data_IF_686483627654
#
_entry.id   IF_686483627654
#
_cell.length_a   1.000
_cell.length_b   1.000
_cell.length_c   1.000
_cell.angle_alpha   90.00
_cell.angle_beta   90.00
_cell.angle_gamma   90.00
#
_symmetry.space_group_name_H-M   'P 1'
#
loop_
_entity.id
_entity.type
_entity.pdbx_description
1 polymer ?
#
# COMPACT_ATOMS: atom_id res chain seq x y z
N UNK A 1 -29.50 27.52 9.87
CA UNK A 1 -29.80 25.45 9.27
C UNK A 1 -30.22 25.63 7.92
N UNK A 2 -30.79 26.65 6.99
CA UNK A 2 -31.25 26.04 5.87
C UNK A 2 -29.66 26.28 4.98
N UNK A 3 -28.94 27.83 4.75
CA UNK A 3 -27.31 27.48 4.48
C UNK A 3 -26.42 26.07 4.61
N UNK A 4 -26.49 25.54 5.61
CA UNK A 4 -25.72 24.61 6.11
C UNK A 4 -26.25 23.15 5.19
N UNK A 5 -27.54 22.63 5.42
CA UNK A 5 -27.95 22.17 4.57
C UNK A 5 -28.05 21.67 3.29
N UNK A 6 -28.06 23.22 2.40
CA UNK A 6 -27.66 23.60 1.16
C UNK A 6 -26.18 23.27 0.81
N UNK A 7 -25.40 23.62 1.65
CA UNK A 7 -23.98 23.28 1.53
C UNK A 7 -23.41 22.05 1.30
N UNK A 8 -24.01 21.10 2.69
CA UNK A 8 -23.53 19.92 3.04
C UNK A 8 -24.36 19.41 1.66
N UNK A 9 -25.77 19.72 1.22
CA UNK A 9 -25.95 19.25 -0.03
C UNK A 9 -25.42 19.11 -1.28
N UNK A 10 -25.42 20.44 -1.63
CA UNK A 10 -24.53 20.66 -2.71
C UNK A 10 -22.69 19.85 -2.61
N UNK A 11 -22.08 19.85 -1.83
CA UNK A 11 -20.98 19.52 -1.57
C UNK A 11 -20.96 17.61 -1.18
N UNK A 12 -22.00 17.27 -0.82
CA UNK A 12 -22.47 15.64 -1.12
C UNK A 12 -22.79 15.23 -2.53
N UNK A 13 -23.68 16.29 -2.86
CA UNK A 13 -23.70 15.78 -4.46
C UNK A 13 -22.57 15.86 -5.31
N UNK A 14 -21.73 17.12 -5.01
CA UNK A 14 -20.36 17.43 -5.38
C UNK A 14 -19.60 15.70 -5.37
N UNK A 15 -19.20 15.39 -4.46
CA UNK A 15 -18.79 14.44 -3.79
C UNK A 15 -19.32 13.01 -4.36
N UNK A 16 -20.56 12.77 -5.00
CA UNK A 16 -21.23 11.95 -5.19
C UNK A 16 -20.83 12.04 -7.18
N UNK A 17 -20.73 12.80 -7.31
CA UNK A 17 -20.90 13.30 -8.93
C UNK A 17 -19.33 13.06 -8.96
N UNK A 18 -18.37 13.47 -8.77
CA UNK A 18 -16.78 13.12 -8.83
C UNK A 18 -16.47 11.99 -8.36
N UNK A 19 -17.08 10.98 -7.59
CA UNK A 19 -16.99 9.55 -6.89
C UNK A 19 -17.59 8.88 -8.17
N UNK A 20 -18.78 9.27 -8.75
CA UNK A 20 -19.03 8.68 -10.28
C UNK A 20 -18.48 8.81 -11.20
N UNK A 21 -18.06 10.30 -11.71
CA UNK A 21 -16.85 10.36 -12.47
C UNK A 21 -15.75 9.48 -12.55
N UNK A 22 -15.00 9.21 -11.06
CA UNK A 22 -14.12 8.55 -10.81
C UNK A 22 -14.14 6.99 -11.17
N UNK A 23 -15.04 6.27 -10.88
CA UNK A 23 -15.48 5.44 -10.73
C UNK A 23 -15.69 5.13 -12.44
N UNK A 24 -16.34 5.83 -13.09
CA UNK A 24 -15.90 5.41 -14.25
C UNK A 24 -14.80 5.35 -14.99
N UNK A 25 -14.27 6.87 -14.71
CA UNK A 25 -12.75 6.83 -15.36
C UNK A 25 -12.07 5.80 -14.87
N UNK A 26 -12.31 5.18 -13.67
CA UNK A 26 -11.02 4.12 -13.04
C UNK A 26 -11.18 3.00 -14.11
N UNK A 27 -12.58 2.61 -14.33
CA UNK A 27 -12.81 1.32 -15.48
C UNK A 27 -11.29 1.38 -16.45
N UNK A 28 -10.84 -0.25 -16.27
CA UNK A 28 -9.84 -0.47 -17.31
C UNK A 28 -7.78 -0.14 -16.60
N UNK A 29 -8.30 0.25 -15.12
CA UNK A 29 -7.09 0.18 -14.40
C UNK A 29 -7.00 -1.66 -13.76
N UNK A 30 -6.23 -2.05 -14.67
CA UNK A 30 -5.70 -3.52 -13.90
C UNK A 30 -4.67 -3.29 -12.56
N UNK A 31 -4.49 -4.24 -11.94
CA UNK A 31 -3.68 -4.31 -10.54
C UNK A 31 -2.40 -4.18 -11.04
N UNK A 32 -1.42 -3.43 -10.46
CA UNK A 32 0.13 -3.48 -10.40
C UNK A 32 0.82 -3.71 -9.21
N UNK A 33 1.95 -3.99 -9.10
CA UNK A 33 2.87 -3.80 -8.35
C UNK A 33 2.44 -4.26 -6.74
N UNK A 34 2.63 -3.88 -5.75
CA UNK A 34 1.71 -3.77 -4.29
C UNK A 34 -0.05 -4.82 -4.73
N UNK A 35 -0.39 -3.93 -5.93
CA UNK A 35 -1.95 -4.57 -5.76
C UNK A 35 -1.92 -5.80 -6.14
N UNK A 36 -1.12 -5.77 -7.03
CA UNK A 36 -1.29 -7.16 -7.97
C UNK A 36 -0.60 -8.65 -7.07
N UNK A 37 0.08 -7.92 -6.08
CA UNK A 37 0.49 -9.05 -4.71
C UNK A 37 -1.00 -9.26 -3.86
N UNK A 38 -2.01 -8.21 -3.74
CA UNK A 38 -3.24 -8.22 -2.42
C UNK A 38 -3.98 -9.05 -3.48
N UNK A 39 -3.86 -8.72 -5.10
CA UNK A 39 -4.77 -9.37 -5.62
C UNK A 39 -4.98 -11.18 -5.16
N UNK A 40 -3.51 -11.46 -5.80
CA UNK A 40 -3.36 -12.91 -6.06
C UNK A 40 -3.31 -13.44 -4.59
N UNK A 41 -2.97 -12.76 -3.44
CA UNK A 41 -3.29 -13.63 -1.97
C UNK A 41 -4.77 -13.33 -1.83
N UNK A 42 -5.17 -12.53 -2.22
CA UNK A 42 -7.19 -12.41 -2.28
C UNK A 42 -7.42 -13.72 -3.08
N UNK A 43 -7.02 -14.16 -3.79
CA UNK A 43 -7.33 -15.49 -4.68
C UNK A 43 -6.70 -16.76 -4.28
N UNK A 44 -5.65 -16.80 -3.40
CA UNK A 44 -5.12 -17.96 -2.60
C UNK A 44 -6.47 -18.29 -2.11
N UNK A 45 -6.12 -17.30 -0.86
CA UNK A 45 -7.34 -16.99 0.34
C UNK A 45 -8.80 -17.79 -0.05
N UNK A 46 -9.23 -17.54 -0.86
CA UNK A 46 -10.19 -18.14 -1.54
C UNK A 46 -10.42 -19.62 -2.18
N UNK A 47 -9.64 -20.09 -1.88
CA UNK A 47 -9.04 -21.32 -2.38
C UNK A 47 -8.15 -22.21 -1.54
N UNK A 48 -8.30 -21.31 0.49
CA UNK A 48 -8.54 -21.91 1.14
C UNK A 48 -6.39 -21.64 1.85
N UNK A 49 -5.91 -21.59 0.94
CA UNK A 49 -4.43 -20.99 0.54
C UNK A 49 -4.09 -19.84 1.82
N UNK A 50 -2.87 -20.07 2.39
CA UNK A 50 -2.58 -18.87 3.58
C UNK A 50 -1.31 -18.74 3.27
N UNK A 51 -0.59 -19.93 1.93
CA UNK A 51 1.03 -18.80 1.86
C UNK A 51 1.31 -19.05 0.75
N UNK A 52 2.22 -18.37 0.10
CA UNK A 52 2.10 -17.87 -1.31
C UNK A 52 3.22 -19.56 -1.73
N UNK A 53 2.42 -20.23 -2.71
CA UNK A 53 3.23 -21.07 -3.69
C UNK A 53 3.97 -21.45 -4.30
N UNK A 54 5.10 -22.10 -3.59
CA UNK A 54 6.47 -22.23 -4.56
C UNK A 54 6.48 -23.85 -5.33
N UNK A 55 6.32 -23.96 -6.62
CA UNK A 55 6.41 -25.32 -6.88
C UNK A 55 8.19 -25.58 -6.91
N UNK A 56 8.71 -25.29 -7.15
CA UNK A 56 10.45 -25.53 -6.48
C UNK A 56 10.61 -25.74 -5.33
N UNK A 57 9.65 -25.74 -4.16
CA UNK A 57 10.41 -26.16 -2.82
C UNK A 57 10.96 -27.25 -2.25
N UNK A 58 11.02 -28.38 -3.25
CA UNK A 58 11.46 -29.27 -3.03
C UNK A 58 13.06 -29.45 -3.35
N UNK A 59 13.50 -28.38 -4.33
CA UNK A 59 14.97 -28.43 -5.20
C UNK A 59 15.48 -27.53 -4.75
N UNK A 60 14.81 -26.64 -4.51
CA UNK A 60 15.09 -25.17 -3.70
C UNK A 60 14.55 -25.03 -2.47
N UNK A 61 14.90 -25.24 -1.59
CA UNK A 61 14.64 -25.38 0.17
C UNK A 61 14.75 -24.05 0.48
N UNK A 62 15.73 -23.47 0.11
CA UNK A 62 16.43 -22.39 0.45
C UNK A 62 15.61 -20.57 -0.06
N UNK A 63 14.56 -21.12 -1.11
CA UNK A 63 13.76 -20.01 -1.52
C UNK A 63 14.66 -18.92 -2.41
N UNK A 64 15.89 -19.55 -2.71
CA UNK A 64 17.13 -18.46 -3.57
C UNK A 64 16.41 -18.25 -4.92
N UNK A 65 15.91 -18.83 -5.97
CA UNK A 65 14.88 -18.60 -6.88
C UNK A 65 13.64 -17.87 -6.74
N UNK A 66 13.10 -17.84 -5.57
CA UNK A 66 11.70 -17.49 -5.22
C UNK A 66 11.14 -16.26 -5.70
N UNK A 67 9.92 -16.07 -6.74
CA UNK A 67 9.76 -15.41 -7.34
C UNK A 67 9.79 -13.99 -6.80
N UNK A 68 9.34 -13.77 -5.31
CA UNK A 68 9.10 -12.40 -4.57
C UNK A 68 10.52 -12.31 -4.23
N UNK A 69 11.01 -10.79 -3.50
CA UNK A 69 12.16 -9.71 -3.08
C UNK A 69 11.74 -10.70 -2.07
N UNK A 70 12.73 -11.09 -0.79
CA UNK A 70 12.74 -11.56 0.85
C UNK A 70 11.69 -10.59 1.47
N UNK A 71 11.52 -9.12 1.30
CA UNK A 71 10.91 -8.20 2.11
C UNK A 71 9.30 -8.69 2.42
N UNK A 72 9.22 -9.61 1.46
CA UNK A 72 7.50 -9.74 0.60
C UNK A 72 6.83 -11.11 1.35
N UNK A 73 7.82 -11.93 1.86
CA UNK A 73 8.06 -13.28 2.57
C UNK A 73 8.72 -13.78 3.39
N UNK A 74 8.21 -13.99 4.46
CA UNK A 74 9.52 -15.87 5.34
C UNK A 74 8.80 -16.91 5.35
N UNK A 75 9.96 -17.55 5.65
CA UNK A 75 10.23 -18.80 5.45
C UNK A 75 9.64 -19.42 6.68
N UNK A 76 8.49 -20.18 6.94
CA UNK A 76 8.12 -21.00 8.34
C UNK A 76 7.99 -22.00 8.10
N UNK A 77 8.67 -23.32 8.98
CA UNK A 77 8.25 -23.87 8.10
C UNK A 77 8.54 -25.05 6.38
N UNK A 78 9.59 -24.66 6.41
CA UNK A 78 9.53 -24.93 5.07
C UNK A 78 8.36 -24.45 3.80
N UNK A 79 7.51 -23.14 4.45
CA UNK A 79 6.48 -22.83 3.60
C UNK A 79 7.10 -20.97 3.49
N UNK A 80 6.51 -20.46 2.45
CA UNK A 80 6.60 -18.83 2.17
C UNK A 80 5.20 -18.61 3.16
N UNK A 81 5.36 -17.83 4.12
CA UNK A 81 4.00 -17.10 4.36
C UNK A 81 4.27 -15.69 3.70
N UNK A 82 3.44 -15.02 3.64
CA UNK A 82 3.14 -13.25 3.26
C UNK A 82 4.14 -12.42 4.67
N UNK A 83 4.51 -11.46 4.31
CA UNK A 83 5.26 -10.67 5.71
C UNK A 83 4.16 -9.51 5.97
N UNK A 84 3.44 -9.12 4.76
CA UNK A 84 1.69 -8.66 5.20
C UNK A 84 1.12 -9.59 5.07
N UNK A 85 0.70 -8.78 6.40
CA UNK A 85 -0.97 -9.28 7.66
C UNK A 85 -1.85 -9.76 5.98
N UNK A 86 -2.29 -10.88 6.54
CA UNK A 86 -3.40 -11.77 5.67
C UNK A 86 -4.39 -11.29 5.86
N UNK A 87 -4.64 -10.25 6.62
CA UNK A 87 -5.71 -9.86 7.14
C UNK A 87 -6.86 -9.38 6.40
N UNK A 88 -6.42 -8.23 5.67
CA UNK A 88 -7.04 -7.53 4.64
C UNK A 88 -7.48 -8.22 2.97
N UNK A 89 -6.46 -9.44 2.58
CA UNK A 89 -7.31 -10.22 2.07
C UNK A 89 -8.33 -11.33 2.45
N UNK A 90 -7.78 -11.79 3.84
CA UNK A 90 -8.67 -12.33 4.53
C UNK A 90 -10.01 -11.86 4.49
N UNK A 91 -9.95 -10.56 4.63
CA UNK A 91 -11.48 -9.86 4.90
C UNK A 91 -12.20 -9.95 3.71
N UNK A 92 -11.51 -9.79 2.64
CA UNK A 92 -11.75 -8.94 1.30
C UNK A 92 -12.09 -10.08 0.49
N UNK A 93 -11.63 -11.34 1.04
CA UNK A 93 -11.87 -12.62 -0.15
C UNK A 93 -13.48 -13.32 -0.63
N UNK A 94 -13.98 -12.69 0.61
CA UNK A 94 -15.79 -13.24 0.53
C UNK A 94 -16.65 -12.10 -0.41
N UNK A 95 -16.34 -11.00 -0.59
CA UNK A 95 -16.53 -9.94 -1.12
C UNK A 95 -16.08 -9.98 -2.66
N UNK A 96 -14.45 -10.53 -2.98
CA UNK A 96 -14.40 -10.38 -3.78
C UNK A 96 -14.63 -11.78 -4.96
N UNK A 97 -14.98 -12.71 -4.16
CA UNK A 97 -15.96 -14.19 -4.61
C UNK A 97 -16.96 -14.04 -5.05
N UNK A 98 -17.81 -13.01 -4.62
CA UNK A 98 -19.33 -12.56 -5.07
C UNK A 98 -19.62 -11.92 -6.60
N UNK A 99 -18.45 -10.49 -6.00
CA UNK A 99 -18.89 -9.08 -6.98
C UNK A 99 -17.42 -9.11 -7.65
N UNK A 100 -16.09 -9.83 -7.46
CA UNK A 100 -14.93 -9.44 -8.70
C UNK A 100 -14.46 -7.77 -7.76
N UNK A 101 -13.80 -7.74 -8.36
CA UNK A 101 -13.14 -5.87 -8.41
C UNK A 101 -14.16 -5.14 -8.14
N UNK A 102 -15.08 -5.22 -8.70
CA UNK A 102 -16.57 -4.33 -8.55
C UNK A 102 -17.23 -4.43 -6.98
N UNK A 103 -17.45 -5.95 -6.60
CA UNK A 103 -17.67 -5.59 -5.16
C UNK A 103 -16.63 -5.22 -4.12
N UNK A 104 -15.13 -5.21 -4.18
CA UNK A 104 -14.31 -4.85 -3.84
C UNK A 104 -14.49 -2.91 -3.33
N UNK A 105 -14.87 -2.61 -5.03
CA UNK A 105 -14.69 -0.84 -4.67
C UNK A 105 -16.41 -0.80 -4.42
N UNK A 106 -17.50 -1.37 -4.54
CA UNK A 106 -18.15 -1.11 -4.00
C UNK A 106 -18.34 -0.84 -2.20
N UNK A 107 -17.66 -1.51 -1.42
CA UNK A 107 -17.26 -1.91 -0.36
C UNK A 107 -16.61 -1.06 0.09
N UNK A 108 -15.56 -0.68 -0.40
CA UNK A 108 -14.55 0.13 -0.29
C UNK A 108 -15.09 1.75 -0.16
N UNK A 109 -16.14 1.96 -0.92
CA UNK A 109 -17.25 3.09 -0.97
C UNK A 109 -17.93 3.23 0.01
N UNK A 110 -18.66 2.24 0.65
CA UNK A 110 -19.07 2.06 1.70
C UNK A 110 -18.69 2.62 2.66
N UNK A 111 -17.61 1.60 3.14
CA UNK A 111 -16.45 2.08 4.15
C UNK A 111 -15.75 3.30 4.04
N UNK A 112 -15.57 3.93 2.91
CA UNK A 112 -15.32 5.28 3.00
C UNK A 112 -16.13 6.26 3.43
N UNK A 113 -17.19 6.20 2.79
CA UNK A 113 -18.60 7.26 3.27
C UNK A 113 -18.70 6.57 4.39
N UNK A 114 -18.94 5.63 4.63
CA UNK A 114 -19.18 5.25 6.47
C UNK A 114 -18.08 5.91 7.63
N UNK A 115 -16.92 6.08 7.25
CA UNK A 115 -16.10 6.42 8.43
C UNK A 115 -16.35 7.77 8.34
N UNK A 116 -16.58 8.96 7.17
CA UNK A 116 -16.69 9.87 6.62
C UNK A 116 -18.29 10.60 7.80
N UNK A 117 -18.68 9.85 7.85
CA UNK A 117 -20.24 9.72 8.50
C UNK A 117 -19.96 9.32 10.59
N UNK A 118 -19.09 8.63 10.35
CA UNK A 118 -18.13 8.09 11.93
C UNK A 118 -17.94 9.65 12.56
N UNK A 119 -17.28 10.18 11.31
CA UNK A 119 -16.36 11.25 11.90
C UNK A 119 -17.02 12.43 12.43
N UNK A 120 -17.89 12.50 11.44
CA UNK A 120 -19.12 13.78 11.55
C UNK A 120 -19.31 13.66 12.79
N UNK A 121 -20.01 12.42 13.37
CA UNK A 121 -20.63 12.50 14.74
C UNK A 121 -19.27 12.53 15.79
N UNK A 122 -18.38 12.45 15.37
CA UNK A 122 -17.29 13.41 16.52
C UNK A 122 -17.65 14.50 17.15
N UNK A 123 -17.66 15.69 16.23
CA UNK A 123 -17.90 16.71 16.39
C UNK A 123 -19.19 17.99 15.73
N UNK A 124 -19.83 16.72 15.24
CA UNK A 124 -21.14 17.56 14.14
C UNK A 124 -20.64 18.88 13.39
N UNK A 125 -19.33 18.56 13.30
CA UNK A 125 -18.80 20.19 12.64
C UNK A 125 -19.17 19.25 10.91
N UNK A 126 -19.61 20.89 10.22
CA UNK A 126 -19.59 20.26 8.95
C UNK A 126 -18.37 21.05 8.14
N UNK A 127 -17.86 21.80 8.53
CA UNK A 127 -16.49 22.06 7.94
C UNK A 127 -15.53 21.08 8.03
N UNK A 128 -15.03 20.40 8.81
CA UNK A 128 -14.18 19.31 9.12
C UNK A 128 -14.67 17.76 8.46
N UNK A 129 -15.98 17.78 8.28
CA UNK A 129 -16.62 16.76 7.40
C UNK A 129 -16.41 17.14 6.23
N UNK A 130 -16.30 18.05 5.37
CA UNK A 130 -15.88 18.33 4.14
C UNK A 130 -14.33 18.47 3.69
N UNK A 131 -13.44 19.01 4.80
CA UNK A 131 -12.13 19.08 4.34
C UNK A 131 -12.05 17.27 4.78
N UNK A 132 -12.61 16.77 5.29
CA UNK A 132 -11.84 14.95 5.59
C UNK A 132 -12.15 14.49 4.23
N UNK A 133 -13.21 15.26 2.85
CA UNK A 133 -14.04 14.52 2.20
C UNK A 133 -12.74 14.88 0.93
N UNK A 134 -12.70 16.42 1.09
CA UNK A 134 -11.88 16.96 -0.20
C UNK A 134 -10.70 17.02 0.20
N UNK A 135 -10.16 16.77 1.51
CA UNK A 135 -8.80 17.56 1.84
C UNK A 135 -7.59 16.41 1.44
N UNK A 136 -7.46 15.27 0.82
CA UNK A 136 -6.46 14.97 0.39
C UNK A 136 -7.09 13.55 -1.05
N UNK A 137 -6.24 13.17 -1.08
CA UNK A 137 -6.43 12.16 -2.52
C UNK A 137 -6.67 10.73 -2.60
N UNK A 138 -7.09 10.39 -0.89
CA UNK A 138 -7.43 9.32 -0.24
C UNK A 138 -8.15 8.40 -0.70
N UNK A 139 -9.17 9.35 -1.08
CA UNK A 139 -10.63 8.87 -2.21
C UNK A 139 -9.88 8.16 -3.41
N UNK A 140 -8.96 7.67 -4.27
CA UNK A 140 -8.16 7.50 -5.38
C UNK A 140 -7.77 5.65 -4.54
N UNK A 141 -7.35 5.23 -3.32
CA UNK A 141 -7.46 4.37 -2.89
C UNK A 141 -9.06 3.40 -2.77
N UNK A 142 -10.46 3.63 -3.21
CA UNK A 142 -11.45 3.53 -3.58
C UNK A 142 -11.47 2.55 -4.49
N UNK A 143 -10.74 3.04 -5.41
CA UNK A 143 -10.60 2.07 -7.01
C UNK A 143 -9.81 1.12 -7.08
N UNK A 144 -9.05 0.73 -6.06
CA UNK A 144 -7.74 -0.42 -5.73
C UNK A 144 -7.85 -1.22 -4.58
N UNK A 145 -7.42 -2.47 -5.05
CA UNK A 145 -7.12 -3.50 -3.87
C UNK A 145 -6.06 -3.33 -3.18
N UNK A 146 -6.58 -2.64 -1.78
CA UNK A 146 -5.23 -2.10 -1.14
C UNK A 146 -6.46 -1.93 -0.11
N UNK A 147 -5.65 -1.92 1.11
CA UNK A 147 -5.97 -1.94 2.59
C UNK A 147 -6.28 -0.49 3.17
N UNK A 148 -5.62 0.62 1.92
CA UNK A 148 -5.93 2.16 2.79
C UNK A 148 -6.83 2.57 3.04
N UNK A 149 -8.49 2.01 2.77
CA UNK A 149 -9.45 2.42 2.82
C UNK A 149 -10.22 1.74 4.32
N UNK A 150 -9.57 0.48 4.31
CA UNK A 150 -9.52 -0.05 5.87
C UNK A 150 -9.39 0.61 6.77
N UNK A 151 -7.77 0.83 6.56
CA UNK A 151 -7.43 1.52 7.85
C UNK A 151 -7.71 2.88 8.34
N UNK A 152 -8.15 3.72 7.69
CA UNK A 152 -8.62 4.62 7.35
C UNK A 152 -9.95 5.02 8.06
N UNK A 153 -10.35 4.20 7.63
CA UNK A 153 -12.20 3.59 8.76
C UNK A 153 -11.95 3.19 9.94
N UNK A 154 -10.72 2.05 10.27
CA UNK A 154 -10.58 1.97 11.61
C UNK A 154 -10.08 3.25 12.31
N UNK A 155 -9.02 4.27 11.48
CA UNK A 155 -8.66 4.85 12.26
C UNK A 155 -9.61 5.58 12.71
N UNK A 156 -10.65 6.21 11.65
CA UNK A 156 -12.12 6.88 12.09
C UNK A 156 -12.80 6.22 13.76
N UNK A 157 -12.97 5.05 13.26
CA UNK A 157 -13.51 4.61 14.11
C UNK A 157 -13.11 4.33 15.91
N UNK A 158 -11.41 4.39 15.66
CA UNK A 158 -10.41 4.75 17.00
C UNK A 158 -11.18 5.98 17.68
N UNK A 159 -10.77 7.14 16.61
CA UNK A 159 -10.94 8.55 17.14
C UNK A 159 -12.59 8.71 17.38
N UNK A 160 -13.74 7.84 16.92
CA UNK A 160 -14.87 8.02 17.79
C UNK A 160 -15.34 7.25 18.73
N UNK A 161 -14.71 6.52 19.06
CA UNK A 161 -14.85 5.28 19.96
C UNK A 161 -14.07 5.86 21.64
N UNK A 162 -12.52 6.70 21.02
CA UNK A 162 -12.05 7.16 22.35
C UNK A 162 -12.80 9.04 22.22
N UNK A 163 -13.60 9.49 21.89
CA UNK A 163 -14.07 10.35 21.59
C UNK A 163 -15.65 9.93 22.57
N UNK A 164 -16.28 8.92 22.41
CA UNK A 164 -17.73 8.08 23.38
C UNK A 164 -16.64 7.42 24.48
N UNK A 165 -15.64 7.45 24.78
CA UNK A 165 -15.17 7.17 26.33
C UNK A 165 -14.79 5.71 26.75
N UNK A 166 -14.64 4.88 25.48
CA UNK A 166 -14.61 3.84 25.18
C UNK A 166 -12.90 3.60 24.64
N UNK A 167 -11.78 4.08 25.51
CA UNK A 167 -10.33 4.09 25.09
C UNK A 167 -10.15 2.83 25.00
N UNK A 168 -10.42 1.77 25.76
CA UNK A 168 -9.79 0.27 26.07
C UNK A 168 -10.44 -0.42 24.32
N UNK A 169 -11.35 -0.16 24.07
CA UNK A 169 -11.61 -0.91 22.58
C UNK A 169 -11.06 -0.11 21.35
N UNK A 170 -10.83 1.48 21.72
CA UNK A 170 -10.39 1.98 20.76
C UNK A 170 -8.49 1.66 20.59
N UNK A 171 -7.49 1.21 21.97
CA UNK A 171 -6.65 0.78 22.05
C UNK A 171 -6.36 -0.55 21.04
N UNK A 172 -7.34 -1.50 21.69
CA UNK A 172 -6.99 -2.82 20.58
C UNK A 172 -7.26 -2.66 19.44
N UNK A 173 -7.85 -1.96 18.68
CA UNK A 173 -8.22 -1.46 17.64
C UNK A 173 -6.89 -0.80 17.19
N UNK A 174 -6.20 -0.01 17.61
CA UNK A 174 -5.23 0.75 17.93
C UNK A 174 -3.75 -0.45 16.97
N UNK A 175 -4.18 -0.97 18.10
CA UNK A 175 -3.18 -2.25 17.93
C UNK A 175 -3.19 -2.69 17.05
N UNK A 176 -4.01 -3.61 16.34
CA UNK A 176 -4.45 -4.38 15.39
C UNK A 176 -4.10 -2.97 14.14
N UNK A 177 -4.28 -1.95 14.38
CA UNK A 177 -3.61 -1.12 13.29
C UNK A 177 -2.33 -0.60 13.01
N UNK A 178 -1.51 -0.96 14.10
CA UNK A 178 -0.24 -0.71 14.13
C UNK A 178 0.51 -1.84 13.90
N UNK A 179 -0.21 -3.25 14.20
CA UNK A 179 0.43 -4.13 13.77
C UNK A 179 0.02 -4.56 11.86
N UNK A 180 -0.75 -4.10 11.63
CA UNK A 180 -1.27 -3.94 10.06
C UNK A 180 0.17 -3.29 9.63
N UNK A 181 -0.52 -1.97 9.90
CA UNK A 181 1.02 -1.12 9.34
C UNK A 181 1.60 -0.51 10.58
N UNK A 182 2.63 -0.73 10.99
CA UNK A 182 3.66 -0.09 12.13
C UNK A 182 4.24 1.28 11.87
N UNK A 183 4.37 1.68 10.79
CA UNK A 183 4.25 2.91 10.51
C UNK A 183 3.23 3.99 11.08
N UNK A 184 1.94 3.42 11.56
CA UNK A 184 0.50 4.32 11.88
C UNK A 184 0.94 4.02 13.44
N UNK A 185 1.83 3.82 13.89
CA UNK A 185 2.33 3.84 15.60
C UNK A 185 2.54 4.99 15.75
N UNK A 186 3.12 5.99 15.13
CA UNK A 186 3.19 7.54 15.44
C UNK A 186 1.88 8.11 15.35
N UNK A 187 0.74 7.85 14.35
CA UNK A 187 0.04 8.70 14.33
C UNK A 187 -1.03 8.11 15.85
N UNK A 188 -1.42 6.46 15.80
CA UNK A 188 -1.91 6.81 16.76
C UNK A 188 -1.53 6.22 18.09
N UNK A 189 -0.20 6.63 18.58
CA UNK A 189 0.00 7.32 19.70
C UNK A 189 -0.26 9.25 19.78
N UNK A 190 -0.49 9.54 18.91
CA UNK A 190 -0.97 10.92 18.90
C UNK A 190 -2.63 11.21 19.17
N UNK A 191 -3.27 10.11 18.91
CA UNK A 191 -4.92 10.21 19.06
C UNK A 191 -5.20 10.69 20.15
N UNK A 192 -4.76 10.95 21.50
CA UNK A 192 -5.02 11.12 22.72
C UNK A 192 -5.08 12.63 22.81
N UNK A 193 -4.28 13.24 22.37
CA UNK A 193 -3.74 14.69 22.08
C UNK A 193 -4.48 15.58 21.57
N UNK A 194 -5.25 15.00 20.49
CA UNK A 194 -6.38 15.73 20.10
C UNK A 194 -7.75 15.83 20.83
N UNK A 195 -7.68 15.45 21.82
CA UNK A 195 -8.70 15.60 23.15
C UNK A 195 -8.20 15.74 24.52
N UNK A 196 -8.96 16.65 25.12
CA UNK A 196 -8.49 16.96 26.57
C UNK A 196 -8.65 16.25 27.63
N UNK A 197 -8.94 14.91 27.71
CA UNK A 197 -9.12 13.74 29.08
C UNK A 197 -7.61 13.30 29.04
N UNK A 198 -7.52 13.75 30.34
CA UNK A 198 -5.85 12.91 30.64
C UNK A 198 -6.08 11.55 30.93
N UNK A 199 -7.19 11.51 32.28
CA UNK A 199 -7.46 10.24 33.20
C UNK A 199 -7.66 8.84 31.93
N UNK A 200 -7.86 8.99 30.77
CA UNK A 200 -8.53 8.04 29.43
C UNK A 200 -7.26 7.82 28.62
N UNK A 201 -6.19 8.79 28.87
CA UNK A 201 -4.94 7.92 27.96
C UNK A 201 -4.65 6.96 28.44
N UNK A 202 -4.28 6.93 29.68
CA UNK A 202 -3.71 5.15 30.44
C UNK A 202 -3.94 4.56 30.05
N UNK A 203 -5.46 4.33 30.48
CA UNK A 203 -6.35 3.30 29.82
C UNK A 203 -5.97 3.16 28.65
N UNK A 204 -5.74 3.85 27.46
CA UNK A 204 -5.85 3.77 26.08
C UNK A 204 -4.10 2.97 25.43
N UNK A 205 -3.23 3.70 26.25
CA UNK A 205 -2.47 3.18 26.33
C UNK A 205 -1.80 1.89 26.67
N UNK A 206 -2.02 1.31 27.91
CA UNK A 206 -2.41 0.15 29.01
C UNK A 206 -3.01 -0.72 27.64
N UNK A 207 -3.86 -0.31 26.57
CA UNK A 207 -4.94 -1.38 25.96
C UNK A 207 -4.30 -1.66 24.46
N UNK A 208 -3.54 -0.49 24.27
CA UNK A 208 -2.74 -1.18 22.77
C UNK A 208 -1.33 -1.81 23.40
N UNK A 209 -1.25 -1.50 24.43
CA UNK A 209 0.17 -2.41 24.85
C UNK A 209 -0.22 -3.90 24.71
N UNK A 210 -1.22 -4.19 25.94
CA UNK A 210 -1.74 -5.49 26.06
C UNK A 210 -2.13 -6.12 24.33
N UNK A 211 -2.98 -5.46 23.54
CA UNK A 211 -3.31 -5.71 22.14
C UNK A 211 -2.23 -6.15 21.19
N UNK A 212 -0.90 -5.52 21.38
CA UNK A 212 0.54 -5.41 21.17
C UNK A 212 1.02 -6.48 21.59
N UNK A 213 1.33 -7.40 22.53
CA UNK A 213 1.84 -8.11 23.74
C UNK A 213 0.60 -9.55 22.88
N UNK A 214 -0.55 -9.46 23.09
CA UNK A 214 -0.82 -10.38 22.36
C UNK A 214 -0.52 -11.02 20.95
N UNK A 215 -1.01 -10.01 20.10
CA UNK A 215 -0.33 -10.09 18.67
C UNK A 215 1.30 -10.49 18.36
N UNK A 216 1.99 -9.87 19.25
CA UNK A 216 3.45 -10.54 19.21
C UNK A 216 3.40 -11.95 19.66
N UNK A 217 2.80 -12.87 20.53
CA UNK A 217 2.82 -13.85 21.19
C UNK A 217 2.13 -14.64 20.33
N UNK A 218 0.84 -14.15 19.91
CA UNK A 218 0.56 -14.84 18.49
C UNK A 218 1.82 -15.11 17.17
N UNK A 219 1.82 -14.23 16.86
CA UNK A 219 3.32 -13.99 15.94
C UNK A 219 4.13 -14.89 16.22
N UNK A 220 4.76 -14.94 17.51
CA UNK A 220 5.56 -15.67 17.71
C UNK A 220 5.36 -17.51 17.61
N UNK A 221 4.23 -17.45 18.34
CA UNK A 221 3.67 -19.17 17.89
C UNK A 221 3.44 -19.27 16.32
N UNK A 222 3.28 -18.80 15.22
CA UNK A 222 2.99 -18.82 14.17
C UNK A 222 4.60 -18.73 13.56
N UNK A 223 5.26 -17.83 13.30
CA UNK A 223 6.23 -17.49 13.01
C UNK A 223 7.62 -17.20 13.50
N UNK A 224 7.91 -17.64 14.97
CA UNK A 224 9.09 -17.50 15.71
C UNK A 224 9.62 -16.03 15.69
N UNK A 225 8.57 -15.01 15.72
CA UNK A 225 9.25 -13.75 15.85
C UNK A 225 8.56 -12.52 16.72
N UNK A 226 8.92 -12.18 17.45
CA UNK A 226 7.72 -11.15 18.13
C UNK A 226 7.68 -9.96 17.59
N UNK A 227 8.39 -9.49 16.53
CA UNK A 227 8.29 -8.21 15.98
C UNK A 227 7.03 -8.51 14.40
N UNK A 228 6.39 -7.71 14.22
CA UNK A 228 5.55 -8.04 12.72
C UNK A 228 6.67 -8.15 11.88
N UNK A 229 6.61 -9.20 11.31
CA UNK A 229 7.60 -9.16 10.13
C UNK A 229 7.96 -8.52 8.93
N UNK A 230 7.25 -7.62 8.49
CA UNK A 230 7.70 -6.15 7.88
C UNK A 230 8.72 -5.56 8.58
N UNK A 231 8.55 -5.92 9.75
CA UNK A 231 9.43 -4.54 10.61
C UNK A 231 10.63 -5.49 11.05
N UNK A 232 10.70 -6.94 11.27
CA UNK A 232 11.74 -7.09 11.48
C UNK A 232 12.95 -7.62 10.29
N UNK A 233 11.97 -7.66 8.85
CA UNK A 233 12.87 -7.41 7.70
C UNK A 233 13.21 -6.47 7.15
N UNK A 234 12.68 -5.34 7.50
CA UNK A 234 13.12 -3.90 7.03
C UNK A 234 14.39 -3.39 8.08
N UNK A 235 14.98 -4.23 8.90
CA UNK A 235 15.90 -3.43 9.87
C UNK A 235 17.50 -2.14 9.31
N UNK A 236 17.55 -2.81 7.81
CA UNK A 236 18.52 -1.86 7.64
C UNK A 236 18.18 -0.55 6.69
N UNK A 237 17.45 0.51 8.01
CA UNK A 237 17.73 1.26 7.76
C UNK A 237 18.54 2.33 6.59
N UNK A 238 18.33 2.99 5.60
CA UNK A 238 18.93 3.61 5.00
C UNK A 238 18.52 5.37 5.24
N UNK A 239 19.09 6.32 6.03
CA UNK A 239 18.60 7.63 5.17
C UNK A 239 19.00 7.96 3.89
N UNK A 240 17.83 8.25 3.20
CA UNK A 240 17.84 8.72 1.51
C UNK A 240 16.90 10.47 1.66
N UNK A 241 18.16 11.38 1.70
CA UNK A 241 17.73 13.02 1.72
C UNK A 241 16.72 12.89 0.16
N UNK A 242 17.09 11.99 -0.92
CA UNK A 242 16.49 12.21 -1.98
C UNK A 242 14.80 12.04 -2.04
N UNK A 243 14.56 10.71 -1.33
CA UNK A 243 13.19 10.20 -0.86
C UNK A 243 12.42 11.28 -0.22
N UNK A 244 13.15 11.70 0.88
CA UNK A 244 12.69 12.76 1.47
C UNK A 244 11.85 13.89 0.91
N UNK A 245 12.59 14.42 0.21
CA UNK A 245 12.03 15.14 -0.62
C UNK A 245 11.46 15.37 -1.57
N UNK A 246 11.48 13.85 -2.29
CA UNK A 246 10.32 13.44 -3.56
C UNK A 246 9.32 13.43 -2.37
N UNK A 247 9.26 12.52 -0.79
CA UNK A 247 8.06 12.37 -0.28
C UNK A 247 7.43 14.01 0.56
N UNK A 248 7.95 14.91 0.97
CA UNK A 248 7.66 16.22 0.95
C UNK A 248 6.80 16.97 -0.14
N UNK A 249 7.66 16.72 -0.91
CA UNK A 249 6.83 17.34 -2.37
C UNK A 249 5.55 16.63 -2.68
N UNK A 250 5.39 15.41 -3.12
CA UNK A 250 4.10 14.18 -2.99
C UNK A 250 3.04 14.65 -1.97
N UNK A 251 3.68 15.18 -0.77
CA UNK A 251 2.73 15.23 0.27
C UNK A 251 2.13 16.78 0.48
N UNK A 252 2.66 17.61 0.14
CA UNK A 252 2.17 19.05 0.07
C UNK A 252 1.10 19.07 -1.14
N UNK A 253 1.47 18.51 -2.56
CA UNK A 253 0.72 18.14 -3.61
C UNK A 253 -0.78 17.32 -3.14
N UNK A 254 -0.75 16.30 -2.76
CA UNK A 254 -1.20 15.04 -3.11
C UNK A 254 -2.69 15.60 -1.39
N UNK A 255 -2.09 16.44 -0.44
CA UNK A 255 -2.89 16.81 1.08
C UNK A 255 -2.95 18.16 1.04
N UNK A 256 -3.91 18.56 0.30
CA UNK A 256 -4.21 20.52 0.55
C UNK A 256 -4.98 20.55 1.88
N UNK A 257 -5.20 19.47 2.66
CA UNK A 257 -5.56 19.95 4.49
C UNK A 257 -3.79 20.20 5.18
N UNK A 258 -3.08 19.81 4.79
CA UNK A 258 -1.94 19.85 5.67
C UNK A 258 -1.32 21.43 5.17
N UNK A 259 -1.78 21.66 3.78
CA UNK A 259 -1.17 23.54 3.55
C UNK A 259 -1.73 24.47 4.04
N UNK A 260 -3.68 24.03 4.35
CA UNK A 260 -4.10 24.31 5.23
C UNK A 260 -3.63 24.37 6.52
N UNK A 261 -3.47 23.70 7.18
CA UNK A 261 -2.81 23.61 8.42
C UNK A 261 -1.65 24.28 8.85
N UNK A 262 -0.89 24.93 7.34
CA UNK A 262 0.46 25.37 7.58
C UNK A 262 -0.07 27.06 7.86
N UNK A 263 -0.79 27.53 6.78
CA UNK A 263 -0.90 28.54 6.88
C UNK A 263 -2.41 28.89 7.62
N UNK A 264 -2.69 28.07 8.64
CA UNK A 264 -3.23 28.45 10.46
C UNK A 264 -2.57 28.58 11.11
N UNK A 265 -1.42 27.56 10.92
CA UNK A 265 -0.04 27.70 11.77
C UNK A 265 1.28 28.92 12.05
N UNK A 266 0.87 29.36 10.74
CA UNK A 266 1.77 31.12 10.38
C UNK A 266 0.61 32.32 11.07
N UNK A 267 -0.42 32.12 10.65
CA UNK A 267 -1.53 33.10 11.32
C UNK A 267 -1.10 32.89 12.79
N UNK A 268 -1.17 31.62 13.75
CA UNK A 268 -1.17 31.65 14.97
C UNK A 268 0.01 31.70 15.28
N UNK A 269 1.10 32.07 14.69
CA UNK A 269 2.19 32.55 15.36
C UNK A 269 2.28 34.30 15.27
N UNK A 270 1.78 34.44 14.38
CA UNK A 270 1.61 36.23 13.93
C UNK A 270 0.47 36.45 15.49
N UNK A 271 -0.37 35.83 15.68
CA UNK A 271 -1.28 35.98 16.23
C UNK A 271 -1.06 35.83 18.06
N UNK A 272 0.43 35.30 18.67
CA UNK A 272 0.75 34.64 19.35
C UNK A 272 -0.14 33.60 20.15
N UNK A 273 -0.64 32.83 19.03
CA UNK A 273 -1.55 31.82 19.96
C UNK A 273 -1.30 30.56 19.44
N UNK A 274 -0.06 29.79 19.59
CA UNK A 274 0.51 28.91 18.78
C UNK A 274 -0.11 27.51 19.82
N UNK A 275 -0.69 26.34 18.69
CA UNK A 275 -1.33 25.76 18.74
C UNK A 275 -0.51 24.02 19.41
N UNK A 276 0.12 24.04 20.36
CA UNK A 276 1.35 22.87 20.45
C UNK A 276 1.41 21.63 19.90
N UNK A 277 -0.06 21.03 20.04
CA UNK A 277 -0.94 19.78 19.06
C UNK A 277 -0.40 19.92 17.84
N UNK A 278 -0.73 21.17 16.97
CA UNK A 278 -0.10 21.44 15.62
C UNK A 278 1.08 21.19 15.42
N UNK A 279 1.66 21.83 16.35
CA UNK A 279 3.42 21.45 15.77
C UNK A 279 3.65 20.11 16.08
N UNK A 280 3.35 19.60 17.64
CA UNK A 280 3.38 17.86 17.34
C UNK A 280 3.07 17.04 16.03
N UNK A 281 2.08 17.71 15.89
CA UNK A 281 1.65 16.61 14.28
C UNK A 281 2.74 16.71 13.51
N UNK A 282 2.98 18.23 13.13
CA UNK A 282 4.03 18.57 12.08
C UNK A 282 5.63 17.55 12.50
N UNK A 283 5.62 18.43 13.71
CA UNK A 283 6.80 16.72 14.02
C UNK A 283 6.77 15.72 13.58
N UNK A 284 5.48 14.96 14.09
CA UNK A 284 5.26 13.75 13.59
C UNK A 284 5.63 13.50 12.20
N UNK A 285 4.71 14.33 11.32
CA UNK A 285 4.92 14.32 9.79
C UNK A 285 6.32 14.08 9.23
N UNK A 286 7.05 15.27 9.83
CA UNK A 286 8.24 14.90 9.53
C UNK A 286 9.16 13.48 9.85
N UNK A 287 8.86 13.26 10.93
CA UNK A 287 9.60 11.87 11.20
C UNK A 287 9.11 10.53 10.28
N UNK A 288 7.71 10.81 10.01
CA UNK A 288 7.19 9.85 9.21
C UNK A 288 7.51 9.84 8.08
N UNK A 289 7.90 11.15 7.21
CA UNK A 289 8.76 11.08 6.08
C UNK A 289 10.55 10.61 5.95
N UNK A 290 10.87 11.14 7.38
CA UNK A 290 12.51 11.11 7.29
C UNK A 290 12.55 9.31 7.29
N UNK A 291 11.80 8.42 8.04
CA UNK A 291 11.61 7.15 8.55
C UNK A 291 11.13 6.73 7.51
N UNK A 292 10.71 6.94 6.52
CA UNK A 292 9.57 6.26 5.53
C UNK A 292 10.42 5.08 4.34
N UNK A 293 10.15 3.88 4.48
CA UNK A 293 10.96 2.92 3.44
C UNK A 293 10.72 3.46 2.24
N UNK A 294 11.30 3.43 1.39
CA UNK A 294 11.50 3.50 -0.16
C UNK A 294 10.49 3.79 -0.88
N UNK A 295 9.92 4.72 -1.53
CA UNK A 295 8.60 5.28 -2.20
C UNK A 295 8.78 4.09 -3.56
N UNK A 296 8.21 2.67 -3.03
CA UNK A 296 8.29 1.94 -4.29
C UNK A 296 7.04 3.02 -5.39
N UNK A 297 7.77 2.74 -6.76
CA UNK A 297 6.57 3.35 -7.74
C UNK A 297 5.37 3.61 -8.03
N UNK A 298 4.77 4.13 -6.19
CA UNK A 298 2.99 4.35 -6.45
C UNK A 298 2.94 5.82 -6.29
N UNK A 299 3.81 6.93 -6.62
CA UNK A 299 3.70 8.32 -6.72
C UNK A 299 2.67 8.32 -5.32
N UNK A 300 2.57 8.14 -4.05
CA UNK A 300 1.48 8.29 -3.42
C UNK A 300 2.11 8.11 -1.94
N UNK A 301 1.92 8.92 -0.98
CA UNK A 301 2.53 9.37 0.75
C UNK A 301 1.35 8.29 1.38
N UNK A 302 1.35 7.26 1.09
CA UNK A 302 0.11 6.18 1.52
C UNK A 302 0.18 6.32 2.84
N UNK A 303 1.53 5.79 3.56
CA UNK A 303 1.49 6.09 5.12
C UNK A 303 0.85 7.01 5.85
N UNK A 304 1.58 8.14 5.34
CA UNK A 304 1.33 10.06 5.80
C UNK A 304 -0.20 10.18 5.86
N UNK A 305 -1.34 9.37 5.12
CA UNK A 305 -2.81 9.66 4.94
C UNK A 305 -3.64 9.39 6.55
N UNK A 306 -2.70 8.84 7.45
CA UNK A 306 -3.17 8.76 8.92
C UNK A 306 -2.67 9.70 9.58
N UNK A 307 -2.47 10.79 8.86
CA UNK A 307 -2.42 12.18 9.52
C UNK A 307 -3.59 12.99 8.82
N UNK A 308 -4.26 12.82 8.05
CA UNK A 308 -5.30 13.79 7.61
C UNK A 308 -6.32 13.96 8.93
N UNK A 309 -7.00 12.71 9.29
CA UNK A 309 -8.14 13.36 10.16
C UNK A 309 -7.49 13.62 11.47
N UNK A 310 -6.32 13.90 12.17
CA UNK A 310 -5.89 14.38 12.93
C UNK A 310 -5.44 15.50 12.65
N UNK A 311 -5.17 16.40 11.75
CA UNK A 311 -4.86 17.38 11.19
C UNK A 311 -6.39 17.85 10.90
N UNK A 312 -7.29 17.81 10.69
CA UNK A 312 -8.65 18.29 10.89
C UNK A 312 -8.70 18.60 12.16
N UNK A 313 -8.95 17.39 12.95
CA UNK A 313 -9.59 17.35 13.99
C UNK A 313 -8.71 18.73 15.40
N UNK A 314 -7.39 18.94 14.93
CA UNK A 314 -6.45 19.63 15.32
C UNK A 314 -7.42 20.95 15.01
N UNK A 315 -7.41 21.35 13.60
CA UNK A 315 -7.97 22.53 13.12
C UNK A 315 -9.21 22.90 13.68
N UNK A 316 -9.75 22.09 13.87
CA UNK A 316 -11.42 22.53 14.81
C UNK A 316 -11.32 22.37 16.08
N UNK A 317 -10.14 22.40 16.77
CA UNK A 317 -9.92 22.04 18.16
C UNK A 317 -10.02 23.64 19.17
N UNK A 318 -11.34 24.26 19.89
CA UNK A 318 -11.51 25.01 20.34
C UNK A 318 -12.11 26.32 19.58
N UNK A 319 -12.77 25.49 18.64
CA UNK A 319 -14.29 26.21 17.92
C UNK A 319 -15.20 25.54 18.44
N UNK A 320 -16.58 26.46 19.20
CA UNK A 320 -17.77 25.80 19.31
C UNK A 320 -18.12 25.56 17.76
N UNK A 321 -18.88 23.96 17.63
CA UNK A 321 -19.99 23.31 16.65
C UNK A 321 -20.75 24.50 15.97
N UNK A 322 -20.18 26.03 14.83
CA UNK A 322 -21.00 26.69 14.51
C UNK A 322 -21.94 25.49 13.84
N UNK A 323 -23.10 25.47 13.63
CA UNK A 323 -24.19 24.84 12.58
C UNK A 323 -24.06 25.93 10.98
N UNK A 324 -23.21 26.73 11.16
CA UNK A 324 -23.24 27.80 9.60
C UNK A 324 -21.86 27.91 9.18
N UNK A 325 -21.84 27.45 8.39
CA UNK A 325 -20.61 27.65 7.52
C UNK A 325 -20.51 29.20 7.06
N UNK A 326 -19.13 29.54 7.36
CA UNK A 326 -19.07 31.46 6.88
C UNK A 326 -18.60 31.07 4.87
N UNK A 327 -18.84 32.04 4.97
CA UNK A 327 -18.70 32.69 3.54
C UNK A 327 -17.48 32.54 2.69
N UNK A 328 -16.17 32.67 4.49
CA UNK A 328 -14.88 32.19 4.12
C UNK A 328 -14.46 30.81 4.11
N UNK A 329 -15.43 30.15 4.50
CA UNK A 329 -14.72 28.70 4.77
C UNK A 329 -15.87 28.27 3.35
N UNK A 330 -16.87 28.50 3.44
CA UNK A 330 -17.49 27.87 1.68
C UNK A 330 -16.29 28.20 0.80
N UNK A 331 -15.72 29.68 0.31
CA UNK A 331 -14.46 29.73 -0.27
C UNK A 331 -13.56 28.81 -0.47
N UNK A 332 -13.02 28.80 0.78
CA UNK A 332 -11.51 27.79 1.23
C UNK A 332 -12.29 26.02 0.67
N UNK A 333 -13.36 26.12 1.12
CA UNK A 333 -13.13 24.56 1.04
C UNK A 333 -14.00 24.01 -0.41
N UNK A 334 -14.26 25.38 -1.36
CA UNK A 334 -14.83 24.97 -2.80
C UNK A 334 -13.19 25.04 -3.37
N UNK A 335 -12.26 25.88 -3.23
CA UNK A 335 -11.04 25.97 -3.59
C UNK A 335 -10.31 24.49 -3.60
N UNK A 336 -10.31 23.91 -1.80
CA UNK A 336 -9.43 22.92 -2.00
C UNK A 336 -10.37 21.41 -2.60
N UNK A 337 -11.61 21.78 -2.91
CA UNK A 337 -12.40 20.65 -3.37
C UNK A 337 -11.93 20.74 -4.83
N UNK A 338 -11.92 21.67 -5.65
CA UNK A 338 -11.31 22.15 -7.15
C UNK A 338 -10.00 21.76 -7.34
N UNK A 339 -8.78 21.83 -6.18
CA UNK A 339 -8.05 21.19 -6.22
C UNK A 339 -7.92 19.77 -6.26
N UNK A 340 -8.72 19.06 -4.92
CA UNK A 340 -8.31 17.88 -4.69
C UNK A 340 -8.98 17.16 -6.21
N UNK A 341 -9.92 18.01 -6.67
CA UNK A 341 -10.63 17.36 -7.88
C UNK A 341 -9.92 17.10 -9.22
N UNK A 342 -8.89 17.91 -9.36
CA UNK A 342 -8.33 18.09 -10.45
C UNK A 342 -7.15 17.34 -9.74
N UNK A 343 -6.29 17.31 -8.73
CA UNK A 343 -5.14 16.37 -8.62
C UNK A 343 -5.85 14.59 -8.52
N UNK A 344 -7.16 14.47 -8.37
CA UNK A 344 -7.32 13.12 -8.21
C UNK A 344 -7.43 12.80 -9.70
N UNK A 345 -8.14 13.41 -10.76
CA UNK A 345 -8.02 13.24 -12.15
C UNK A 345 -6.25 12.86 -12.57
N UNK A 346 -5.57 14.18 -12.31
CA UNK A 346 -4.75 13.85 -12.78
C UNK A 346 -3.32 12.45 -12.54
N UNK A 347 -3.82 11.98 -11.22
CA UNK A 347 -3.40 11.06 -10.33
C UNK A 347 -3.83 9.60 -11.28
N UNK A 348 -5.18 9.71 -11.37
CA UNK A 348 -6.05 8.76 -12.17
C UNK A 348 -5.38 7.85 -13.56
N UNK A 349 -5.17 9.73 -14.21
CA UNK A 349 -4.52 9.34 -15.64
C UNK A 349 -3.13 8.61 -15.45
N UNK A 350 -2.30 9.05 -14.92
CA UNK A 350 -1.01 8.01 -13.99
C UNK A 350 -1.23 6.89 -14.06
N UNK A 351 -2.07 6.01 -13.14
CA UNK A 351 -2.43 5.00 -12.48
C UNK A 351 -2.82 4.36 -13.62
N UNK A 352 -3.96 4.99 -14.60
CA UNK A 352 -4.00 4.25 -15.88
C UNK A 352 -2.87 4.07 -16.93
N UNK A 353 -2.15 5.35 -16.81
CA UNK A 353 -0.49 5.00 -17.81
C UNK A 353 -0.06 3.89 -17.51
N UNK A 354 0.54 4.01 -16.32
CA UNK A 354 1.34 2.86 -15.35
C UNK A 354 0.45 1.42 -15.39
N UNK A 355 -0.92 1.19 -14.95
CA UNK A 355 -1.12 0.28 -15.73
C UNK A 355 -1.64 0.02 -17.41
N UNK A 356 -1.10 0.70 -17.85
CA UNK A 356 -1.60 0.44 -19.90
C UNK A 356 0.01 -0.16 -20.24
N UNK A 357 0.63 0.27 -19.64
CA UNK A 357 2.36 0.17 -19.59
C UNK A 357 2.94 -1.48 -19.09
N UNK A 358 1.95 -1.92 -18.07
CA UNK A 358 2.32 -3.18 -17.33
C UNK A 358 1.50 -3.94 -18.07
N UNK A 359 -0.01 -3.90 -18.58
CA UNK A 359 -0.68 -4.54 -19.34
C UNK A 359 0.04 -5.10 -20.25
N UNK A 360 0.34 -3.99 -20.95
CA UNK A 360 1.49 -3.98 -22.44
C UNK A 360 2.50 -4.90 -22.31
N UNK A 361 2.86 -5.01 -21.40
CA UNK A 361 4.19 -5.79 -20.78
C UNK A 361 3.68 -6.75 -20.63
N UNK A 362 2.61 -7.38 -19.83
CA UNK A 362 2.58 -8.82 -19.58
C UNK A 362 1.96 -9.65 -20.43
N UNK A 363 1.17 -8.34 -21.58
CA UNK A 363 0.59 -9.31 -22.61
C UNK A 363 1.77 -10.24 -23.80
N UNK A 364 3.14 -8.95 -23.88
CA UNK A 364 3.99 -9.48 -24.82
C UNK A 364 4.90 -10.85 -24.21
N UNK A 365 5.04 -10.20 -22.67
CA UNK A 365 5.46 -11.56 -22.00
C UNK A 365 4.57 -12.97 -22.45
N UNK A 366 3.41 -13.05 -21.96
CA UNK A 366 2.20 -14.09 -22.10
C UNK A 366 2.40 -14.92 -23.58
N UNK A 367 3.15 -13.84 -24.52
CA UNK A 367 3.17 -14.77 -26.01
C UNK A 367 4.72 -15.11 -25.98
N UNK A 368 5.67 -15.58 -25.26
CA UNK A 368 6.70 -16.43 -25.14
C UNK A 368 6.45 -17.47 -25.01
N UNK A 369 6.80 -18.52 -25.56
CA UNK A 369 6.66 -19.97 -25.87
C UNK A 369 6.98 -20.96 -24.86
N UNK A 370 8.10 -20.28 -24.02
CA UNK A 370 8.67 -20.98 -22.60
C UNK A 370 8.16 -20.74 -21.38
N UNK A 371 7.87 -22.27 -20.64
CA UNK A 371 7.48 -22.15 -19.42
C UNK A 371 7.50 -21.63 -18.45
N UNK A 372 9.17 -21.59 -18.30
CA UNK A 372 10.05 -21.03 -16.96
C UNK A 372 10.82 -19.99 -18.03
N UNK A 373 9.98 -18.64 -17.01
CA UNK A 373 10.52 -17.22 -16.63
C UNK A 373 11.44 -17.28 -16.03
N UNK A 374 12.76 -16.00 -16.14
CA UNK A 374 13.71 -15.60 -15.46
C UNK A 374 13.76 -14.68 -15.30
N UNK A 375 14.12 -13.45 -14.09
CA UNK A 375 14.19 -12.24 -13.94
C UNK A 375 15.20 -11.96 -13.25
N UNK A 376 15.18 -10.65 -13.19
CA UNK A 376 16.49 -10.05 -12.25
C UNK A 376 16.63 -8.80 -11.45
N UNK A 377 15.40 -8.11 -12.04
CA UNK A 377 14.70 -7.66 -11.38
C UNK A 377 13.05 -7.63 -10.65
N UNK A 378 13.48 -6.83 -8.99
CA UNK A 378 12.13 -7.24 -8.41
C UNK A 378 10.82 -6.59 -8.68
N UNK A 379 10.78 -5.19 -9.28
CA UNK A 379 9.62 -4.77 -9.08
C UNK A 379 9.20 -5.03 -10.75
N UNK A 380 9.93 -6.13 -11.84
CA UNK A 380 9.30 -6.58 -12.54
C UNK A 380 8.74 -7.76 -12.14
N UNK A 381 8.67 -8.56 -11.15
CA UNK A 381 8.22 -9.74 -10.53
C UNK A 381 6.73 -9.75 -10.16
N UNK A 382 6.33 -8.72 -9.84
CA UNK A 382 4.95 -7.93 -9.54
C UNK A 382 3.93 -7.91 -10.53
N UNK A 383 4.69 -7.70 -11.83
CA UNK A 383 3.89 -6.81 -12.91
C UNK A 383 3.79 -8.76 -13.77
N UNK A 384 4.76 -9.80 -13.63
CA UNK A 384 4.39 -10.99 -14.64
C UNK A 384 3.36 -11.98 -13.23
N UNK A 385 3.30 -11.95 -12.02
CA UNK A 385 2.24 -12.68 -10.67
C UNK A 385 1.26 -13.24 -11.39
N UNK A 386 0.63 -12.38 -12.78
CA UNK A 386 -0.62 -13.05 -12.79
C UNK A 386 -0.47 -14.60 -13.92
N UNK A 387 0.79 -14.54 -14.43
CA UNK A 387 0.98 -15.55 -14.94
C UNK A 387 1.23 -16.47 -14.61
N UNK A 388 1.62 -16.89 -13.15
CA UNK A 388 1.58 -18.32 -12.35
C UNK A 388 0.48 -18.68 -12.22
N UNK A 389 -1.08 -18.02 -12.59
CA UNK A 389 -2.11 -18.30 -12.37
C UNK A 389 -2.22 -19.57 -14.45
N UNK A 390 -1.49 -18.93 -15.05
CA UNK A 390 -1.28 -19.38 -16.47
C UNK A 390 -0.04 -20.48 -16.89
N UNK A 391 -0.07 -21.45 -15.39
CA UNK A 391 1.14 -22.59 -15.84
C UNK A 391 2.37 -21.81 -16.47
N UNK A 392 2.98 -20.39 -15.97
CA UNK A 392 4.18 -20.15 -16.50
C UNK A 392 4.74 -20.36 -14.89
N UNK A 393 5.92 -20.57 -14.43
CA UNK A 393 7.04 -21.03 -13.57
C UNK A 393 7.59 -19.21 -13.92
N UNK A 394 8.21 -19.05 -12.67
CA UNK A 394 8.71 -17.60 -12.08
C UNK A 394 9.78 -17.99 -11.36
N UNK A 395 11.15 -17.29 -11.59
CA UNK A 395 12.08 -17.36 -11.06
C UNK A 395 12.87 -15.81 -10.65
N UNK A 396 13.43 -15.80 -9.75
CA UNK A 396 13.75 -14.46 -9.52
C UNK A 396 15.31 -14.87 -9.43
N UNK A 397 16.27 -13.84 -10.26
CA UNK A 397 17.52 -14.14 -9.83
C UNK A 397 17.77 -13.13 -9.40
N UNK A 398 18.93 -13.27 -8.22
CA UNK A 398 19.29 -12.23 -7.05
C UNK A 398 21.00 -12.44 -7.29
N UNK A 399 21.17 -11.10 -6.73
CA UNK A 399 22.42 -9.96 -6.91
C UNK A 399 23.67 -11.33 -6.56
N UNK A 400 23.55 -12.61 -5.39
CA UNK A 400 24.44 -13.03 -5.31
C UNK A 400 24.16 -14.63 -5.57
N UNK A 401 23.29 -15.29 -6.71
CA UNK A 401 22.83 -16.17 -6.78
C UNK A 401 24.12 -17.37 -7.32
N UNK A 402 23.83 -18.02 -7.29
CA UNK A 402 24.96 -19.34 -7.57
C UNK A 402 24.43 -19.83 -8.77
N UNK A 403 25.28 -20.21 -9.80
CA UNK A 403 24.83 -20.28 -11.25
C UNK A 403 24.82 -21.86 -11.51
N UNK A 404 25.51 -22.89 -10.08
CA UNK A 404 25.68 -24.18 -10.06
C UNK A 404 23.84 -24.46 -9.64
N UNK A 405 23.40 -23.82 -8.62
CA UNK A 405 22.05 -23.85 -8.06
C UNK A 405 21.17 -23.88 -8.87
N UNK A 406 20.83 -22.83 -9.54
CA UNK A 406 20.02 -21.97 -10.82
C UNK A 406 20.39 -23.49 -12.33
N UNK A 407 21.21 -24.07 -12.08
CA UNK A 407 21.41 -24.83 -13.51
C UNK A 407 20.99 -26.53 -12.67
N UNK A 408 21.38 -26.90 -11.35
CA UNK A 408 20.81 -27.64 -10.68
C UNK A 408 18.75 -28.05 -10.91
N UNK A 409 18.61 -26.44 -10.40
CA UNK A 409 17.30 -26.50 -10.38
C UNK A 409 16.24 -26.98 -11.55
N UNK A 410 16.80 -26.29 -12.84
CA UNK A 410 16.80 -26.21 -14.27
C UNK A 410 16.35 -27.82 -14.55
N UNK A 411 17.63 -28.69 -14.10
CA UNK A 411 18.20 -29.53 -15.06
C UNK A 411 16.93 -30.59 -13.84
N UNK A 412 16.72 -30.85 -12.56
CA UNK A 412 15.80 -31.51 -11.53
C UNK A 412 14.59 -31.54 -12.08
N UNK A 413 14.10 -30.20 -12.63
CA UNK A 413 12.83 -30.22 -13.04
C UNK A 413 12.65 -30.15 -14.24
N UNK A 414 13.76 -30.91 -15.43
CA UNK A 414 13.48 -31.34 -16.54
C UNK A 414 13.02 -30.09 -17.45
N UNK A 415 13.51 -28.62 -17.11
CA UNK A 415 13.35 -27.97 -17.91
C UNK A 415 14.29 -27.69 -19.53
N UNK A 416 13.84 -28.14 -20.40
CA UNK A 416 14.62 -27.95 -21.81
C UNK A 416 14.94 -26.54 -21.96
N UNK A 417 13.89 -25.30 -22.39
CA UNK A 417 14.42 -24.02 -22.60
C UNK A 417 13.65 -23.22 -21.14
N UNK A 418 14.30 -21.86 -21.47
CA UNK A 418 13.87 -20.70 -20.35
C UNK A 418 14.42 -19.67 -20.98
N UNK A 419 13.27 -18.76 -20.42
CA UNK A 419 13.83 -17.05 -21.30
C UNK A 419 14.16 -16.36 -20.25
N UNK A 420 15.31 -15.68 -20.14
CA UNK A 420 15.55 -14.73 -18.78
C UNK A 420 14.67 -13.01 -19.74
N UNK A 421 14.52 -12.27 -18.80
CA UNK A 421 14.03 -11.19 -18.91
C UNK A 421 14.83 -9.89 -18.04
N UNK A 422 15.51 -9.35 -19.08
CA UNK A 422 16.13 -8.42 -17.99
C UNK A 422 15.73 -6.87 -18.17
N UNK A 423 15.70 -5.97 -17.29
CA UNK A 423 15.48 -4.68 -17.67
C UNK A 423 16.74 -3.74 -17.29
N UNK A 424 17.15 -3.14 -18.77
CA UNK A 424 18.60 -2.37 -18.83
C UNK A 424 18.77 -1.27 -17.82
N UNK A 425 19.40 -0.93 -17.16
CA UNK A 425 20.73 -1.97 -16.78
C UNK A 425 20.35 -2.71 -15.50
N UNK A 426 21.04 -3.89 -16.42
CA UNK A 426 20.76 -5.38 -15.86
C UNK A 426 21.33 -5.19 -14.70
N UNK A 427 21.26 -5.35 -13.15
CA UNK A 427 22.25 -5.29 -12.38
C UNK A 427 23.11 -6.64 -12.15
N UNK A 428 22.71 -7.47 -12.71
CA UNK A 428 23.49 -8.92 -12.82
C UNK A 428 22.80 -9.82 -13.98
N UNK A 429 23.29 -10.17 -14.83
CA UNK A 429 23.54 -10.36 -15.95
C UNK A 429 23.99 -12.27 -15.67
N UNK A 430 23.38 -13.60 -16.83
CA UNK A 430 23.58 -14.65 -16.89
C UNK A 430 24.77 -14.98 -17.61
N UNK A 431 25.71 -15.70 -17.55
CA UNK A 431 26.95 -16.27 -18.37
C UNK A 431 25.95 -16.71 -19.44
N UNK A 432 26.82 -16.59 -20.70
CA UNK A 432 26.41 -17.41 -22.15
C UNK A 432 26.11 -18.86 -21.93
N UNK A 433 26.59 -19.52 -20.99
CA UNK A 433 26.27 -20.98 -20.55
C UNK A 433 26.52 -21.07 -18.74
N UNK A 434 25.32 -21.44 -18.84
CA UNK A 434 25.16 -21.88 -17.65
C UNK A 434 25.63 -23.71 -17.55
N UNK A 435 26.46 -24.11 -16.87
CA UNK A 435 27.30 -25.90 -17.16
C UNK A 435 27.17 -26.33 -15.33
N UNK A 436 26.49 -27.44 -15.56
CA UNK A 436 26.92 -28.16 -14.08
C UNK A 436 28.44 -29.14 -14.08
N UNK A 437 29.10 -28.77 -13.36
CA UNK A 437 30.71 -29.21 -13.27
C UNK A 437 30.55 -30.71 -13.24
N UNK A 438 29.69 -30.91 -12.47
CA UNK A 438 29.53 -33.06 -13.06
C UNK A 438 28.91 -33.82 -13.72
N UNK A 439 28.41 -33.16 -14.55
CA UNK A 439 27.43 -33.97 -14.88
C UNK A 439 27.89 -35.04 -16.28
N UNK A 440 27.54 -36.37 -16.51
CA UNK A 440 27.69 -36.87 -17.62
C UNK A 440 27.13 -36.35 -18.94
N UNK A 441 26.01 -36.43 -19.31
CA UNK A 441 25.16 -35.50 -20.47
C UNK A 441 24.11 -34.68 -20.20
N UNK A 442 23.88 -33.60 -21.29
CA UNK A 442 22.42 -32.79 -21.52
C UNK A 442 22.65 -31.63 -20.10
N UNK A 443 23.93 -31.05 -19.74
CA UNK A 443 23.60 -30.42 -18.57
C UNK A 443 23.99 -29.05 -18.76
N UNK A 444 24.33 -28.19 -19.97
CA UNK A 444 24.26 -26.59 -19.96
C UNK A 444 23.15 -26.73 -20.55
N UNK A 445 23.29 -25.13 -20.51
CA UNK A 445 22.10 -24.50 -20.60
C UNK A 445 22.65 -23.85 -21.48
N UNK A 446 22.62 -23.05 -23.06
CA UNK A 446 23.42 -22.38 -23.90
C UNK A 446 22.53 -20.94 -24.73
N UNK A 447 23.06 -19.86 -23.92
CA UNK A 447 22.44 -18.70 -25.03
C UNK A 447 22.15 -18.92 -26.07
N UNK A 448 21.18 -18.69 -26.65
CA UNK A 448 20.72 -18.63 -28.45
C UNK A 448 20.83 -17.19 -28.69
N UNK A 449 19.82 -16.77 -28.58
CA UNK A 449 18.92 -15.87 -29.11
C UNK A 449 18.75 -14.50 -27.68
N UNK A 450 19.04 -12.87 -28.21
CA UNK A 450 19.04 -11.77 -27.11
C UNK A 450 18.29 -10.94 -28.37
N UNK A 451 16.65 -10.98 -27.82
CA UNK A 451 16.28 -9.41 -28.43
C UNK A 451 15.26 -8.91 -27.58
N UNK A 452 14.94 -7.73 -27.88
CA UNK A 452 14.34 -7.12 -27.27
C UNK A 452 13.12 -7.40 -27.25
N UNK A 453 11.91 -7.07 -26.01
CA UNK A 453 10.11 -7.66 -25.99
C UNK A 453 9.88 -6.83 -26.80
N UNK A 454 9.26 -7.07 -28.16
CA UNK A 454 8.36 -6.15 -29.02
C UNK A 454 7.28 -5.78 -28.56
N UNK A 455 7.20 -4.69 -28.78
CA UNK A 455 5.91 -3.80 -28.19
C UNK A 455 5.93 -3.50 -26.61
N UNK A 456 6.85 -3.45 -26.10
CA UNK A 456 6.84 -3.66 -24.67
C UNK A 456 7.76 -2.14 -24.56
N UNK A 457 6.80 -1.49 -23.39
CA UNK A 457 7.00 -0.19 -23.23
C UNK A 457 8.40 0.17 -22.83
N UNK A 458 8.31 -0.54 -21.82
CA UNK A 458 9.85 -0.63 -20.80
C UNK A 458 11.16 -1.27 -22.26
N UNK A 459 12.25 -1.25 -21.72
CA UNK A 459 13.58 -1.58 -22.51
C UNK A 459 13.80 -3.09 -22.46
N UNK A 460 12.91 -4.09 -22.23
CA UNK A 460 13.38 -5.17 -21.78
C UNK A 460 13.50 -6.02 -22.60
N UNK A 461 15.14 -6.97 -22.32
CA UNK A 461 15.62 -7.75 -23.48
C UNK A 461 15.15 -9.08 -23.03
N UNK A 462 14.86 -10.22 -23.91
CA UNK A 462 14.77 -11.62 -23.84
C UNK A 462 15.65 -12.23 -24.48
N UNK A 463 16.12 -13.37 -23.70
CA UNK A 463 17.51 -13.90 -23.54
C UNK A 463 16.89 -15.38 -24.01
N UNK A 464 16.65 -15.84 -24.95
CA UNK A 464 16.23 -17.55 -24.60
C UNK A 464 17.68 -18.18 -24.46
N UNK A 465 17.61 -19.42 -23.52
CA UNK A 465 18.39 -20.26 -23.56
C UNK A 465 17.96 -21.96 -23.37
N UNK A 466 18.66 -22.83 -24.18
CA UNK A 466 18.07 -23.84 -24.44
C UNK A 466 19.00 -24.84 -24.09
N UNK A 467 18.53 -26.28 -23.63
CA UNK A 467 19.37 -26.96 -23.02
C UNK A 467 19.96 -28.13 -23.78
N UNK A 468 21.10 -28.20 -23.91
CA UNK A 468 22.44 -28.89 -25.16
C UNK A 468 23.37 -29.87 -23.93
#
# INVERSE_FOLDING_TARGET
MIQSKKAIGFFGSLAFLAFGYFYFSAKGVLPFADFALLEWQTKLVEQGIFYLPYTHQTQDPDFSFFPLPDLFFQLTNGTAQSTFPNFYPLLISPIFRVGELSGVVISQIILFFGAICIFHQIRKDAKSTLLLLFGSTLPIYVFLIHETVLIFSLEILVLFLFHKERPTIAGLISAVIIWIRPEMGLAMVFIPFCFTMSLRLIRFEISVLFGLVLLSLGNFFITDSLLPLRMAKNSDFQFRPENAYYLIKIWTEQVPVFLVSIFFLLRSFFNKKTSISLLFLFLITMIMILLAPNTGGHNTPRYLYGLVPLYILILSKGEEPKTLVSYQWIFLITLVSLYTVWNLNTQIKELKKISKFQSNTLSEIRKLGDSVLLFNNSDFSFVVLPLLHENKDLLLLRKDYNPQLLTELLLKENIKSFTFLELPPSPYSLPDNLILSNCPHNCSFRKTKTLPLPNALLPITQTQYLRK
#
